data_IF_792489764903
#
_entry.id   IF_792489764903
#
_cell.length_a   1.000
_cell.length_b   1.000
_cell.length_c   1.000
_cell.angle_alpha   90.00
_cell.angle_beta   90.00
_cell.angle_gamma   90.00
#
_symmetry.space_group_name_H-M   'P 1'
#
loop_
_entity.id
_entity.type
_entity.pdbx_description
1 polymer ?
#
# COMPACT_ATOMS: atom_id res chain seq x y z
N UNK A 1 14.52 -32.56 -1.73
CA UNK A 1 15.31 -32.30 -0.89
C UNK A 1 15.33 -31.11 -1.24
N UNK A 2 15.26 -29.77 0.06
CA UNK A 2 15.70 -28.30 -0.04
C UNK A 2 16.83 -28.32 0.96
N UNK A 3 18.03 -27.85 0.61
CA UNK A 3 19.09 -28.02 1.11
C UNK A 3 18.88 -26.82 1.66
N UNK A 4 18.48 -26.26 2.97
CA UNK A 4 18.74 -24.93 3.99
C UNK A 4 20.43 -24.86 3.65
N UNK A 5 20.47 -24.44 2.58
CA UNK A 5 21.66 -23.07 2.66
C UNK A 5 21.70 -22.20 4.03
N UNK A 6 22.30 -22.56 5.06
CA UNK A 6 22.13 -22.14 6.54
C UNK A 6 23.23 -20.86 5.72
N UNK A 7 22.99 -19.92 5.72
CA UNK A 7 23.60 -18.03 5.17
C UNK A 7 24.33 -17.79 6.83
N UNK A 8 25.66 -19.09 6.66
CA UNK A 8 26.81 -18.18 7.69
C UNK A 8 26.76 -16.63 7.43
N UNK A 9 26.12 -15.90 8.50
CA UNK A 9 26.69 -15.01 8.86
C UNK A 9 28.15 -14.87 9.89
N UNK A 10 29.26 -14.65 8.92
CA UNK A 10 30.23 -14.43 9.83
C UNK A 10 30.53 -12.68 10.74
N UNK A 11 29.77 -13.20 11.75
CA UNK A 11 29.55 -11.94 12.58
C UNK A 11 31.28 -11.91 13.35
N UNK A 12 32.13 -11.12 12.42
CA UNK A 12 33.05 -11.29 13.21
C UNK A 12 33.57 -10.49 14.41
N UNK A 13 33.84 -10.60 15.36
CA UNK A 13 34.20 -9.74 16.94
C UNK A 13 34.62 -8.48 16.47
N UNK A 14 36.05 -8.87 15.83
CA UNK A 14 36.70 -7.75 15.15
C UNK A 14 35.88 -6.75 14.89
N UNK A 15 34.70 -6.77 14.32
CA UNK A 15 34.24 -5.88 13.41
C UNK A 15 33.39 -4.66 14.38
N UNK A 16 32.92 -5.35 16.01
CA UNK A 16 32.28 -4.93 16.51
C UNK A 16 33.26 -4.25 17.84
N UNK A 17 34.34 -4.68 17.62
CA UNK A 17 35.41 -3.99 18.61
C UNK A 17 35.65 -2.88 18.02
N UNK A 18 35.79 -2.67 16.37
CA UNK A 18 36.31 -1.73 15.44
C UNK A 18 34.84 -0.81 15.69
N UNK A 19 33.64 -0.96 16.03
CA UNK A 19 32.96 -0.47 15.66
C UNK A 19 32.85 0.71 17.21
N UNK A 20 32.61 -0.02 18.15
CA UNK A 20 32.92 0.47 19.65
C UNK A 20 33.69 1.40 19.96
N UNK A 21 34.93 0.97 19.36
CA UNK A 21 35.95 1.93 19.84
C UNK A 21 35.99 3.64 19.03
N UNK A 22 35.34 3.34 17.91
CA UNK A 22 34.98 4.49 16.95
C UNK A 22 33.32 5.34 17.76
N UNK A 23 32.51 4.53 18.22
CA UNK A 23 31.50 5.18 19.11
C UNK A 23 32.61 5.97 20.71
N UNK A 24 33.64 5.03 21.16
CA UNK A 24 34.08 5.54 22.26
C UNK A 24 34.77 6.96 21.93
N UNK A 25 35.64 6.75 20.64
CA UNK A 25 36.31 8.37 19.83
C UNK A 25 35.71 9.40 19.76
N UNK A 26 34.44 9.17 19.54
CA UNK A 26 33.33 10.61 19.34
C UNK A 26 32.83 10.64 19.84
N UNK A 27 32.55 10.36 21.21
CA UNK A 27 32.20 10.56 22.90
C UNK A 27 33.35 11.37 23.32
N UNK A 28 34.07 10.47 23.46
CA UNK A 28 35.40 11.06 24.15
C UNK A 28 35.61 13.00 23.45
N UNK A 29 35.31 12.95 22.60
CA UNK A 29 35.52 14.52 21.74
C UNK A 29 34.41 15.43 22.74
N UNK A 30 33.14 14.96 23.35
CA UNK A 30 32.49 16.00 23.28
C UNK A 30 31.52 17.07 22.44
N UNK A 31 31.75 16.86 21.73
CA UNK A 31 31.31 17.44 20.56
C UNK A 31 30.63 16.54 19.30
N UNK A 32 30.04 15.52 19.80
CA UNK A 32 29.42 14.43 19.04
C UNK A 32 28.18 14.84 19.36
N UNK A 33 27.14 14.69 18.20
CA UNK A 33 25.67 14.69 17.86
C UNK A 33 25.39 13.46 17.53
N UNK A 34 23.76 13.33 17.60
CA UNK A 34 23.36 12.42 17.21
C UNK A 34 23.73 11.67 15.49
N UNK A 35 23.99 12.78 15.01
CA UNK A 35 24.60 12.35 13.45
C UNK A 35 25.79 12.01 13.55
N UNK A 36 26.49 12.27 14.10
CA UNK A 36 28.20 11.50 14.61
C UNK A 36 28.49 9.77 14.65
N UNK A 37 27.93 9.07 14.82
CA UNK A 37 27.63 8.12 14.91
C UNK A 37 27.02 6.76 13.95
N UNK A 38 26.01 7.72 13.34
CA UNK A 38 26.03 7.29 11.85
C UNK A 38 26.94 6.28 10.75
N UNK A 39 27.68 7.26 10.69
CA UNK A 39 28.98 6.32 9.71
C UNK A 39 29.31 5.04 10.07
N UNK A 40 29.68 4.81 11.74
CA UNK A 40 30.20 4.05 12.57
C UNK A 40 29.11 2.90 12.22
N UNK A 41 28.03 3.12 12.65
CA UNK A 41 26.83 2.18 12.68
C UNK A 41 26.84 1.44 11.04
N UNK A 42 26.62 2.77 10.33
CA UNK A 42 26.59 1.99 8.30
C UNK A 42 27.45 1.27 8.32
N UNK A 43 28.63 0.94 8.69
CA UNK A 43 29.85 0.33 8.58
C UNK A 43 29.38 -0.77 9.06
N UNK A 44 29.10 -1.02 10.68
CA UNK A 44 29.09 -2.20 11.04
C UNK A 44 27.58 -3.03 10.39
N UNK A 45 27.01 -1.87 9.71
CA UNK A 45 25.96 -3.13 9.42
C UNK A 45 25.78 -3.66 8.21
N UNK A 46 26.71 -2.53 7.26
CA UNK A 46 27.26 -3.14 5.59
C UNK A 46 28.45 -4.54 5.96
N UNK A 47 28.93 -4.68 6.61
CA UNK A 47 29.76 -5.80 7.00
C UNK A 47 29.07 -7.00 7.77
N UNK A 48 28.14 -6.99 7.72
CA UNK A 48 27.32 -8.02 8.03
C UNK A 48 27.18 -9.41 7.30
N UNK A 49 26.61 -8.46 6.01
CA UNK A 49 26.38 -9.49 4.88
C UNK A 49 27.07 -8.76 3.47
N UNK A 50 27.30 -9.97 2.58
CA UNK A 50 27.73 -9.40 1.12
C UNK A 50 26.63 -8.19 0.81
N UNK A 51 26.56 -7.77 -0.24
CA UNK A 51 25.51 -6.96 -1.09
C UNK A 51 24.16 -6.17 -0.15
N UNK A 52 24.73 -6.13 1.45
CA UNK A 52 23.78 -5.42 2.20
C UNK A 52 24.43 -3.41 2.11
N UNK A 53 23.08 -3.03 1.75
CA UNK A 53 23.34 -1.20 1.98
C UNK A 53 22.60 -0.84 2.30
N UNK A 54 23.42 0.03 3.80
CA UNK A 54 22.44 0.59 4.68
C UNK A 54 22.39 1.88 4.27
N UNK A 55 21.41 2.21 3.78
CA UNK A 55 21.06 3.71 3.01
C UNK A 55 20.95 4.87 4.35
N UNK A 56 21.53 5.43 4.25
CA UNK A 56 21.79 6.97 5.21
C UNK A 56 21.09 7.78 4.42
N UNK A 57 19.98 8.43 4.46
CA UNK A 57 18.93 8.79 3.55
C UNK A 57 19.34 10.96 4.05
N UNK A 58 20.53 11.23 2.85
CA UNK A 58 21.42 12.16 3.58
C UNK A 58 20.83 13.55 3.41
N UNK A 59 19.44 13.74 2.73
CA UNK A 59 18.54 14.92 2.68
C UNK A 59 17.74 14.46 3.94
N UNK A 60 17.91 15.23 4.64
CA UNK A 60 16.38 15.64 6.05
C UNK A 60 15.34 15.81 5.32
N UNK A 61 14.35 14.45 5.18
CA UNK A 61 13.11 14.54 5.10
C UNK A 61 12.56 15.07 6.58
N UNK A 62 12.04 16.05 6.99
CA UNK A 62 12.23 16.46 8.17
C UNK A 62 10.23 15.56 8.64
N UNK A 63 10.36 14.58 8.55
CA UNK A 63 9.00 14.09 8.00
C UNK A 63 8.98 12.85 8.30
N UNK A 64 9.43 11.70 9.66
CA UNK A 64 9.50 10.66 10.35
C UNK A 64 9.35 9.74 9.42
N UNK A 65 10.95 10.07 8.32
CA UNK A 65 11.31 8.58 7.70
C UNK A 65 12.21 7.76 8.34
N UNK A 66 12.17 6.44 8.84
CA UNK A 66 13.65 6.04 9.46
C UNK A 66 14.69 6.12 8.81
N UNK A 67 15.91 6.19 10.14
CA UNK A 67 17.37 6.72 9.83
C UNK A 67 17.72 6.24 8.87
N UNK A 68 17.72 4.26 8.56
CA UNK A 68 18.22 3.67 8.28
C UNK A 68 17.12 2.97 7.29
N UNK A 69 17.86 2.55 5.62
CA UNK A 69 16.95 1.72 5.09
C UNK A 69 17.72 0.42 4.95
N UNK A 70 17.64 -0.48 4.83
CA UNK A 70 18.24 -1.49 4.73
C UNK A 70 17.94 -2.26 3.48
N UNK A 71 18.57 -2.34 2.63
CA UNK A 71 18.36 -3.19 1.22
C UNK A 71 19.43 -4.29 0.64
N UNK A 72 18.84 -5.19 0.12
CA UNK A 72 19.70 -6.20 0.03
C UNK A 72 18.75 -6.78 -2.06
N UNK A 73 19.96 -5.93 -2.75
CA UNK A 73 19.63 -6.55 -4.12
C UNK A 73 17.95 -5.77 -4.39
N UNK A 74 17.63 -4.27 -4.00
CA UNK A 74 16.81 -3.51 -3.74
C UNK A 74 15.74 -3.78 -3.25
N UNK A 75 15.87 -4.91 -2.45
CA UNK A 75 14.57 -5.30 -1.51
C UNK A 75 14.64 -4.78 0.16
N UNK A 76 14.18 -4.15 0.35
CA UNK A 76 14.20 -3.61 1.85
C UNK A 76 13.90 -5.07 3.00
N UNK A 77 15.16 -4.90 3.85
CA UNK A 77 15.09 -6.09 4.49
C UNK A 77 14.76 -5.67 5.88
N UNK A 78 14.32 -4.30 6.27
CA UNK A 78 13.99 -3.50 7.54
C UNK A 78 14.74 -2.17 7.77
N UNK A 79 14.08 -1.89 8.87
CA UNK A 79 14.75 -0.42 9.04
C UNK A 79 15.76 -0.55 10.34
N UNK A 80 16.53 1.06 10.68
CA UNK A 80 16.95 1.04 11.31
C UNK A 80 16.38 2.44 11.83
N UNK A 81 15.91 2.97 13.54
CA UNK A 81 15.66 4.18 14.17
C UNK A 81 16.81 4.91 15.31
N UNK A 82 17.85 5.16 15.09
CA UNK A 82 18.62 6.11 16.15
C UNK A 82 18.86 6.78 16.59
N UNK A 83 19.15 6.69 18.19
CA UNK A 83 18.95 8.28 18.87
C UNK A 83 20.25 8.39 19.19
N UNK A 84 20.21 9.42 20.02
CA UNK A 84 21.60 9.72 20.55
C UNK A 84 22.08 8.65 21.90
N UNK A 85 23.44 8.43 22.33
CA UNK A 85 23.60 7.75 23.37
C UNK A 85 23.40 7.70 23.91
N UNK A 86 22.97 6.77 25.09
CA UNK A 86 22.43 7.27 26.23
C UNK A 86 21.28 7.49 26.66
N UNK A 87 20.31 7.57 25.46
CA UNK A 87 18.97 8.19 25.49
C UNK A 87 18.51 6.59 25.93
N UNK A 88 17.41 7.44 26.73
CA UNK A 88 16.18 6.19 27.10
C UNK A 88 15.53 5.51 26.16
N UNK A 89 15.80 4.14 25.55
CA UNK A 89 14.88 3.62 25.00
C UNK A 89 13.75 2.90 25.32
N UNK A 90 13.26 3.15 26.14
CA UNK A 90 12.06 2.79 27.00
C UNK A 90 11.02 3.75 26.70
N UNK A 91 11.77 5.14 27.10
CA UNK A 91 10.54 6.53 26.72
C UNK A 91 10.71 6.75 25.29
N UNK A 92 11.83 6.38 24.73
CA UNK A 92 11.14 7.11 23.22
C UNK A 92 10.34 5.99 22.29
N UNK A 93 10.42 4.55 22.93
CA UNK A 93 9.98 3.40 22.51
C UNK A 93 8.19 3.72 22.51
N UNK A 94 7.76 4.71 23.74
CA UNK A 94 6.30 5.51 23.51
C UNK A 94 5.85 6.78 23.23
N UNK A 95 6.86 7.13 22.22
CA UNK A 95 6.55 8.49 21.24
C UNK A 95 5.79 8.03 20.51
N UNK A 96 5.52 9.02 19.75
CA UNK A 96 4.27 9.08 18.72
C UNK A 96 4.93 8.37 17.56
N UNK A 97 6.61 8.89 17.42
CA UNK A 97 7.08 8.84 16.41
C UNK A 97 7.11 7.18 16.28
N UNK A 98 7.95 6.32 16.92
CA UNK A 98 7.88 4.88 17.28
C UNK A 98 6.66 4.06 17.28
N UNK A 99 5.57 5.30 17.56
CA UNK A 99 3.98 4.09 17.65
C UNK A 99 3.73 3.95 15.98
N UNK A 100 3.96 5.00 15.69
CA UNK A 100 3.52 4.61 13.98
C UNK A 100 4.45 3.75 13.41
N UNK A 101 5.73 3.85 13.80
CA UNK A 101 6.97 3.04 13.15
C UNK A 101 6.10 1.41 13.23
N UNK A 102 6.06 1.28 14.31
CA UNK A 102 5.82 0.11 14.99
C UNK A 102 4.41 -0.94 14.85
N UNK A 103 3.47 0.05 14.16
CA UNK A 103 2.39 0.19 13.50
C UNK A 103 2.38 -0.53 12.29
N UNK A 104 3.84 0.25 11.39
CA UNK A 104 3.68 0.22 9.99
C UNK A 104 4.73 -0.78 8.98
N UNK A 105 5.54 -0.62 10.02
CA UNK A 105 7.26 -1.35 9.55
C UNK A 105 7.41 -2.48 9.87
N UNK A 106 7.59 -3.54 9.24
CA UNK A 106 7.06 -5.06 9.42
C UNK A 106 8.84 -5.51 10.04
N UNK A 107 9.69 -4.64 10.19
CA UNK A 107 10.97 -5.02 10.82
C UNK A 107 11.80 -3.86 11.16
N UNK A 108 11.95 -3.32 12.57
CA UNK A 108 12.51 -2.52 13.05
C UNK A 108 13.39 -2.84 14.19
N UNK A 109 14.34 -2.11 13.85
CA UNK A 109 15.45 -1.75 14.61
C UNK A 109 15.44 -0.44 15.78
N UNK A 110 15.87 -0.29 17.07
CA UNK A 110 15.60 1.05 18.10
C UNK A 110 17.15 0.65 18.55
N UNK A 111 17.53 1.81 18.42
CA UNK A 111 19.01 1.79 18.62
C UNK A 111 19.39 3.27 19.28
N UNK A 112 20.33 3.25 20.60
CA UNK A 112 21.34 4.55 20.95
C UNK A 112 22.50 4.32 20.95
N UNK A 113 22.93 3.16 19.46
CA UNK A 113 24.27 2.92 19.32
C UNK A 113 24.73 1.75 20.29
N UNK A 114 24.58 1.93 21.52
CA UNK A 114 24.85 0.47 22.52
C UNK A 114 24.05 -0.51 22.56
N UNK A 115 22.84 0.28 23.02
CA UNK A 115 21.45 -0.71 23.18
C UNK A 115 20.71 -1.02 21.77
N UNK A 116 20.48 -2.02 21.19
CA UNK A 116 19.56 -3.03 20.49
C UNK A 116 17.95 -3.65 20.75
N UNK A 117 17.27 -3.00 20.19
CA UNK A 117 15.32 -3.35 20.44
C UNK A 117 15.04 -3.56 18.89
N UNK A 118 14.88 -5.01 18.69
CA UNK A 118 14.26 -5.55 17.44
C UNK A 118 12.86 -5.76 17.84
N UNK A 119 12.25 -5.04 16.68
CA UNK A 119 10.46 -5.49 17.17
C UNK A 119 10.26 -6.22 15.62
N UNK A 120 9.23 -6.97 15.74
CA UNK A 120 8.64 -7.26 14.57
C UNK A 120 7.23 -7.30 14.62
N UNK A 121 6.13 -6.30 13.25
CA UNK A 121 5.10 -6.51 13.92
C UNK A 121 4.36 -5.76 14.46
N UNK A 122 5.40 -5.21 15.17
CA UNK A 122 5.75 -4.27 16.41
C UNK A 122 5.24 -4.92 17.52
N UNK A 123 6.11 -6.16 17.22
CA UNK A 123 6.00 -6.84 19.03
C UNK A 123 7.95 -6.77 18.72
N UNK A 124 8.20 -6.74 19.76
CA UNK A 124 9.28 -6.65 20.36
C UNK A 124 9.87 -8.49 20.52
N UNK A 125 11.14 -8.51 19.90
CA UNK A 125 11.36 -9.67 19.51
C UNK A 125 13.01 -10.11 20.75
N UNK A 126 13.60 -9.26 20.26
CA UNK A 126 15.38 -9.37 21.19
C UNK A 126 15.34 -8.07 21.40
N UNK A 127 16.37 -7.40 22.48
CA UNK A 127 17.25 -6.78 23.24
C UNK A 127 18.19 -7.22 23.36
N UNK A 128 19.24 -6.17 23.42
CA UNK A 128 20.72 -6.49 23.45
C UNK A 128 21.54 -5.22 23.65
N UNK A 129 22.79 -5.52 24.44
CA UNK A 129 23.58 -4.11 24.85
C UNK A 129 24.44 -4.78 24.91
N UNK A 130 25.67 -3.59 23.63
CA UNK A 130 27.02 -3.88 23.76
C UNK A 130 28.03 -3.24 25.13
N UNK A 131 27.18 -2.29 25.64
CA UNK A 131 28.24 -1.92 26.74
C UNK A 131 27.11 -0.91 27.44
N UNK A 132 27.94 -0.10 28.46
CA UNK A 132 27.76 1.11 29.39
C UNK A 132 28.53 2.20 29.18
N UNK A 133 28.44 3.24 29.19
CA UNK A 133 29.27 4.74 29.07
C UNK A 133 29.58 4.69 30.61
N UNK A 134 30.61 4.94 30.77
CA UNK A 134 30.91 5.85 32.25
C UNK A 134 31.10 7.44 32.10
N UNK A 135 31.20 7.97 32.81
CA UNK A 135 31.37 9.85 33.31
C UNK A 135 32.51 10.23 32.59
N UNK A 136 33.32 9.35 32.00
CA UNK A 136 34.20 9.67 30.54
C UNK A 136 34.20 9.30 29.78
N UNK A 137 33.20 9.27 29.10
CA UNK A 137 32.90 8.46 27.59
C UNK A 137 33.29 7.37 27.20
N UNK A 138 33.67 6.38 28.07
CA UNK A 138 34.16 5.55 28.07
C UNK A 138 33.53 3.77 28.29
N UNK A 139 33.71 3.17 27.33
CA UNK A 139 32.32 2.05 27.08
C UNK A 139 32.86 1.28 27.72
N UNK A 140 32.29 0.22 28.77
CA UNK A 140 32.36 -0.73 29.56
C UNK A 140 31.70 -1.87 28.73
N UNK A 141 32.41 -2.41 27.63
CA UNK A 141 31.81 -3.93 26.83
C UNK A 141 31.19 -4.72 27.86
N UNK A 142 29.88 -5.14 27.59
CA UNK A 142 29.24 -6.72 27.54
C UNK A 142 29.68 -7.99 27.21
N UNK A 143 30.41 -8.63 27.64
CA UNK A 143 30.26 -10.07 26.27
C UNK A 143 29.16 -10.69 26.19
N UNK A 144 28.56 -10.70 27.06
CA UNK A 144 27.06 -11.73 26.66
C UNK A 144 26.24 -10.37 26.03
N UNK A 145 26.18 -9.12 26.33
CA UNK A 145 25.06 -8.40 25.53
C UNK A 145 25.85 -8.68 24.50
N UNK A 146 27.41 -8.65 23.92
CA UNK A 146 27.52 -8.51 22.74
C UNK A 146 26.98 -9.89 21.87
N UNK A 147 27.27 -10.74 22.20
CA UNK A 147 26.37 -12.18 21.39
C UNK A 147 25.05 -11.98 21.15
N UNK A 148 24.50 -10.95 22.51
CA UNK A 148 23.23 -11.17 21.82
C UNK A 148 22.59 -9.88 21.02
N UNK A 149 23.44 -9.25 20.92
CA UNK A 149 23.15 -7.95 19.46
C UNK A 149 23.41 -8.93 18.47
N UNK A 150 24.65 -9.67 18.20
CA UNK A 150 25.25 -10.21 17.16
C UNK A 150 23.82 -11.56 16.39
N UNK A 151 23.83 -11.89 17.34
CA UNK A 151 22.83 -12.47 17.04
C UNK A 151 21.16 -12.18 16.81
N UNK A 152 20.75 -11.10 17.52
CA UNK A 152 19.61 -10.49 17.15
C UNK A 152 19.99 -9.87 15.54
N UNK A 153 21.19 -9.15 15.22
CA UNK A 153 21.77 -8.02 13.81
C UNK A 153 21.36 -9.48 12.58
N UNK A 154 21.66 -10.94 13.54
CA UNK A 154 22.01 -12.32 12.75
C UNK A 154 20.70 -12.53 11.61
N UNK A 155 19.47 -12.18 12.43
CA UNK A 155 18.53 -12.90 12.41
C UNK A 155 17.01 -11.48 12.13
N UNK A 156 17.93 -10.35 12.30
CA UNK A 156 17.10 -9.21 11.63
C UNK A 156 17.87 -9.60 10.30
N UNK A 157 18.47 -9.85 9.53
CA UNK A 157 18.82 -9.35 8.52
C UNK A 157 18.18 -10.90 7.57
N UNK A 158 18.48 -12.29 8.22
CA UNK A 158 17.99 -13.78 7.67
C UNK A 158 16.39 -13.71 8.15
N UNK A 159 15.72 -13.09 8.79
CA UNK A 159 14.28 -12.98 9.09
C UNK A 159 13.52 -12.78 7.58
N UNK A 160 13.09 -13.57 6.41
CA UNK A 160 12.21 -13.35 5.88
C UNK A 160 10.61 -12.97 6.83
N UNK A 161 10.02 -11.88 6.11
CA UNK A 161 8.79 -11.24 6.91
C UNK A 161 8.21 -12.67 6.30
N UNK A 162 7.27 -12.55 6.98
CA UNK A 162 6.03 -13.53 6.84
C UNK A 162 5.39 -13.08 5.67
N UNK A 163 5.22 -14.06 4.96
CA UNK A 163 4.24 -13.38 3.55
C UNK A 163 3.05 -13.16 3.99
N UNK A 164 2.21 -11.91 3.86
CA UNK A 164 0.80 -11.28 4.36
C UNK A 164 0.04 -13.01 3.90
N UNK A 165 -1.16 -13.71 4.71
CA UNK A 165 -1.42 -15.11 4.13
C UNK A 165 -3.06 -14.65 4.11
N UNK A 166 -3.71 -13.71 4.68
CA UNK A 166 -4.58 -13.26 4.36
C UNK A 166 -5.48 -11.72 4.03
N UNK A 167 -6.42 -11.78 3.25
CA UNK A 167 -7.11 -10.54 3.04
C UNK A 167 -7.07 -9.14 4.17
N UNK A 168 -7.56 -9.45 4.96
CA UNK A 168 -7.37 -8.64 6.31
C UNK A 168 -6.26 -8.38 6.92
N UNK A 169 -4.97 -9.04 7.19
CA UNK A 169 -3.85 -8.77 7.60
C UNK A 169 -3.45 -7.75 6.01
N UNK A 170 -3.57 -8.00 4.85
CA UNK A 170 -2.87 -7.21 4.03
C UNK A 170 -3.64 -6.25 3.59
N UNK A 171 -4.57 -6.04 4.32
CA UNK A 171 -5.23 -4.68 4.25
C UNK A 171 -5.65 -3.65 5.23
N UNK A 172 -5.06 -4.29 6.53
CA UNK A 172 -4.58 -4.01 7.85
C UNK A 172 -2.68 -2.95 7.85
N UNK A 173 -2.19 -3.53 6.89
CA UNK A 173 -1.27 -3.34 6.48
C UNK A 173 -0.91 -2.08 5.63
N UNK A 174 -1.60 -2.44 4.48
CA UNK A 174 -1.90 -1.52 3.20
C UNK A 174 -2.44 0.12 4.28
N UNK A 175 -3.09 -0.23 4.70
CA UNK A 175 -3.86 0.89 5.40
C UNK A 175 -2.89 1.79 6.42
N UNK A 176 -1.92 0.86 6.89
CA UNK A 176 -0.85 1.93 7.91
C UNK A 176 0.21 2.56 6.75
N UNK A 177 0.46 1.52 6.12
CA UNK A 177 1.46 1.93 4.25
C UNK A 177 1.24 3.19 4.46
N UNK A 178 -0.34 3.32 3.80
CA UNK A 178 -1.35 4.58 3.69
C UNK A 178 -1.39 5.45 4.14
N UNK A 179 -1.86 5.37 5.32
CA UNK A 179 -1.53 6.60 6.60
C UNK A 179 0.10 7.11 5.85
N UNK A 180 1.28 6.45 6.45
CA UNK A 180 2.50 7.32 6.37
C UNK A 180 2.17 7.42 5.08
N UNK A 181 2.38 7.54 4.01
CA UNK A 181 2.34 8.10 2.98
C UNK A 181 1.62 9.48 2.71
N UNK A 182 0.55 9.42 3.42
CA UNK A 182 -0.69 10.41 3.51
C UNK A 182 0.32 11.38 4.49
N UNK A 183 0.79 11.09 5.56
CA UNK A 183 1.40 12.12 6.57
C UNK A 183 2.80 12.77 5.87
N UNK A 184 3.46 12.14 5.02
CA UNK A 184 4.81 12.09 4.55
C UNK A 184 4.20 12.77 3.39
N UNK A 185 2.87 12.87 2.70
CA UNK A 185 2.72 14.03 1.37
C UNK A 185 2.18 15.48 2.12
N UNK A 186 1.60 15.41 3.34
CA UNK A 186 1.03 16.69 4.27
C UNK A 186 2.13 17.27 4.17
N UNK A 187 3.06 16.57 4.54
CA UNK A 187 4.92 17.22 4.95
C UNK A 187 5.59 17.73 3.99
N UNK A 188 5.35 16.67 3.13
CA UNK A 188 5.96 17.44 1.93
C UNK A 188 5.58 18.51 1.37
N UNK A 189 4.11 18.26 1.50
CA UNK A 189 3.54 19.60 0.63
C UNK A 189 4.12 21.14 1.17
N UNK A 190 3.73 20.85 2.52
CA UNK A 190 4.37 22.29 3.44
C UNK A 190 6.07 23.04 3.40
N UNK A 191 6.64 21.81 2.77
CA UNK A 191 8.32 22.35 2.85
C UNK A 191 8.61 22.46 0.94
N UNK A 192 7.48 21.77 0.52
CA UNK A 192 8.01 21.97 -1.01
C UNK A 192 7.85 23.67 -1.47
N UNK A 193 8.66 23.80 -2.24
CA UNK A 193 8.66 24.82 -3.14
C UNK A 193 7.43 25.60 -3.58
N UNK A 194 6.04 26.53 -3.79
CA UNK A 194 4.88 26.62 -4.33
C UNK A 194 4.88 26.36 -6.12
N UNK A 195 5.80 26.15 -6.75
CA UNK A 195 5.86 25.82 -8.07
C UNK A 195 6.32 24.47 -8.34
N UNK A 196 6.32 23.61 -7.17
CA UNK A 196 6.54 22.50 -6.78
C UNK A 196 5.60 21.09 -7.55
N UNK A 197 5.91 19.88 -7.71
CA UNK A 197 5.17 19.28 -8.22
C UNK A 197 3.79 18.70 -7.75
N UNK A 198 3.97 18.86 -6.24
CA UNK A 198 2.64 18.83 -5.56
C UNK A 198 1.93 19.71 -5.72
N UNK A 199 2.39 20.86 -5.86
CA UNK A 199 0.91 22.12 -5.79
C UNK A 199 0.88 21.74 -7.19
N UNK A 200 1.64 21.60 -7.83
CA UNK A 200 0.99 21.68 -9.99
C UNK A 200 -0.06 20.47 -9.59
N UNK A 201 0.53 19.41 -9.11
CA UNK A 201 -0.88 18.47 -9.04
C UNK A 201 -2.19 18.94 -8.20
N UNK A 202 -1.71 19.58 -7.40
CA UNK A 202 -3.17 19.59 -5.93
C UNK A 202 -3.81 20.96 -6.91
N UNK A 203 -3.38 21.83 -7.77
CA UNK A 203 -3.96 22.84 -8.37
C UNK A 203 -4.90 21.93 -9.47
N UNK A 204 -4.40 21.34 -10.28
CA UNK A 204 -5.01 20.37 -11.34
C UNK A 204 -6.02 19.68 -10.92
N UNK A 205 -6.42 18.97 -9.62
CA UNK A 205 -7.34 18.49 -8.76
C UNK A 205 -8.33 19.02 -8.72
N UNK A 206 -7.86 19.99 -7.83
CA UNK A 206 -8.58 21.55 -7.26
C UNK A 206 -10.01 22.18 -8.50
N UNK A 207 -9.00 22.58 -9.76
CA UNK A 207 -9.59 23.19 -10.53
C UNK A 207 -10.56 22.23 -11.80
N UNK A 208 -9.90 20.93 -11.70
CA UNK A 208 -10.51 20.14 -12.29
C UNK A 208 -11.36 18.85 -12.06
N UNK A 209 -11.49 18.70 -10.70
CA UNK A 209 -12.66 18.10 -10.21
C UNK A 209 -12.95 17.82 -8.65
N UNK A 210 -12.54 18.29 -7.66
CA UNK A 210 -13.17 18.94 -6.41
C UNK A 210 -12.62 20.78 -6.10
N UNK A 211 -13.43 21.15 -6.59
CA UNK A 211 -13.20 22.45 -5.75
C UNK A 211 -12.68 23.10 -4.72
N UNK A 212 -13.54 22.68 -3.70
CA UNK A 212 -13.11 22.41 -2.43
C UNK A 212 -12.15 21.70 -1.41
N UNK A 213 -11.04 21.57 -2.43
CA UNK A 213 -10.15 20.54 -2.20
C UNK A 213 -8.85 21.35 -1.04
N UNK A 214 -8.98 20.41 -0.04
CA UNK A 214 -7.90 20.85 1.11
C UNK A 214 -6.16 20.34 0.81
N UNK A 215 -5.24 20.90 1.08
CA UNK A 215 -3.93 19.61 1.01
C UNK A 215 -4.15 18.66 1.82
N UNK A 216 -4.50 18.48 2.64
CA UNK A 216 -5.22 17.16 3.73
C UNK A 216 -5.92 16.59 3.23
N UNK A 217 -6.63 16.84 2.40
CA UNK A 217 -7.92 16.32 1.51
C UNK A 217 -6.98 15.33 0.35
N UNK A 218 -6.32 16.35 0.31
CA UNK A 218 -5.00 16.08 -1.61
C UNK A 218 -4.65 14.96 -0.59
N UNK A 219 -4.04 14.93 0.07
CA UNK A 219 -2.97 14.11 0.49
C UNK A 219 -3.55 12.63 1.32
N UNK A 220 -4.61 12.68 1.38
CA UNK A 220 -5.44 11.78 1.20
C UNK A 220 -6.04 10.82 -0.07
N UNK A 221 -6.60 11.50 -0.85
CA UNK A 221 -6.73 10.89 -1.97
C UNK A 221 -5.62 10.90 -2.65
N UNK A 222 -4.71 10.98 -2.49
CA UNK A 222 -3.36 10.44 -3.15
C UNK A 222 -2.98 9.51 -2.69
N UNK A 223 -2.57 8.97 -1.17
CA UNK A 223 -2.21 8.26 -0.46
C UNK A 223 -3.11 6.80 -1.22
N UNK A 224 -4.30 7.25 -0.55
CA UNK A 224 -5.37 5.86 -0.80
C UNK A 224 -4.84 5.63 -2.73
N UNK A 225 -4.94 6.72 -3.17
CA UNK A 225 -5.07 5.90 -4.57
C UNK A 225 -3.30 5.31 -4.81
N UNK A 226 -2.84 5.18 -4.28
CA UNK A 226 -1.32 4.84 -4.52
C UNK A 226 -1.76 3.43 -4.01
N UNK A 227 -1.85 3.58 -2.29
CA UNK A 227 -2.90 2.14 -1.89
C UNK A 227 -3.59 1.38 -2.85
N UNK A 228 -4.42 1.83 -3.51
CA UNK A 228 -5.26 0.64 -4.32
C UNK A 228 -5.13 0.35 -5.65
N UNK A 229 -4.11 1.45 -6.27
CA UNK A 229 -4.09 0.61 -7.77
C UNK A 229 -2.64 0.16 -7.55
N UNK A 230 -1.92 0.12 -6.90
CA UNK A 230 -0.54 -0.83 -7.01
C UNK A 230 -1.10 -2.01 -6.33
N UNK A 231 -2.23 -1.84 -5.46
CA UNK A 231 -3.29 -3.69 -5.33
C UNK A 231 -3.87 -3.93 -6.74
N UNK A 232 -4.29 -2.83 -7.39
CA UNK A 232 -5.54 -3.28 -8.50
C UNK A 232 -4.28 -4.06 -9.24
N UNK A 233 -3.39 -3.34 -9.54
CA UNK A 233 -2.91 -3.71 -10.43
C UNK A 233 -1.39 -4.97 -9.99
N UNK A 234 -1.60 -5.34 -8.86
CA UNK A 234 -0.63 -6.84 -8.33
C UNK A 234 -1.79 -8.01 -8.32
N UNK A 235 -2.88 -7.36 -8.33
CA UNK A 235 -4.06 -8.18 -8.67
C UNK A 235 -3.95 -8.79 -10.61
N UNK A 236 -3.75 -7.97 -10.61
CA UNK A 236 -4.20 -7.84 -12.53
C UNK A 236 -2.88 -8.72 -13.12
N UNK A 237 -1.55 -9.00 -11.82
CA UNK A 237 -0.68 -9.87 -12.43
C UNK A 237 -0.70 -11.21 -12.35
N UNK A 238 -0.34 -12.11 -13.80
CA UNK A 238 -0.34 -13.32 -14.23
C UNK A 238 1.00 -13.51 -13.36
N UNK A 239 0.89 -14.68 -12.71
CA UNK A 239 2.03 -15.17 -11.89
C UNK A 239 3.54 -15.08 -11.79
N UNK A 240 3.99 -14.41 -10.77
CA UNK A 240 5.53 -13.97 -10.31
C UNK A 240 5.60 -13.45 -8.89
N UNK A 241 6.67 -13.48 -8.90
CA UNK A 241 7.43 -12.85 -7.19
C UNK A 241 7.51 -11.53 -7.09
N UNK A 242 7.94 -11.44 -8.89
CA UNK A 242 8.32 -9.96 -8.94
C UNK A 242 7.20 -9.26 -9.46
N UNK A 243 6.84 -8.13 -8.36
CA UNK A 243 5.99 -6.69 -8.05
C UNK A 243 6.81 -5.96 -7.91
N UNK A 244 6.83 -4.57 -8.83
CA UNK A 244 7.18 -3.33 -8.10
C UNK A 244 6.39 -1.72 -8.52
N UNK A 245 6.30 -1.15 -8.02
CA UNK A 245 5.66 -0.23 -8.57
C UNK A 245 5.56 0.81 -9.90
N UNK A 246 6.70 0.30 -11.02
CA UNK A 246 6.97 0.43 -12.28
C UNK A 246 5.77 -0.60 -12.73
N UNK A 247 6.16 -1.89 -12.52
CA UNK A 247 5.39 -2.67 -13.11
C UNK A 247 3.52 -1.93 -13.20
N UNK A 248 3.18 -1.76 -12.06
CA UNK A 248 1.75 -1.17 -11.89
C UNK A 248 1.36 -0.27 -13.13
N UNK A 249 2.51 0.59 -13.48
CA UNK A 249 2.08 1.37 -14.75
C UNK A 249 1.67 0.46 -15.99
N UNK A 250 2.16 -0.67 -16.10
CA UNK A 250 1.78 -1.70 -17.21
C UNK A 250 1.01 -2.24 -17.31
N UNK A 251 0.75 -2.81 -15.93
CA UNK A 251 -0.37 -4.03 -15.64
C UNK A 251 -1.68 -3.37 -15.08
N UNK A 252 -1.95 -1.76 -15.21
CA UNK A 252 -3.10 -1.42 -15.20
C UNK A 252 -3.81 -1.32 -16.91
N UNK A 253 -5.21 -1.78 -16.94
CA UNK A 253 -5.55 -2.19 -18.41
C UNK A 253 -5.45 -0.85 -18.86
N UNK A 254 -5.16 -0.97 -20.19
CA UNK A 254 -5.44 0.43 -21.11
C UNK A 254 -6.85 0.58 -21.18
N UNK A 255 -8.48 -0.22 -20.95
CA UNK A 255 -9.41 0.53 -20.41
C UNK A 255 -9.75 1.53 -19.33
N UNK A 256 -8.59 1.59 -18.65
CA UNK A 256 -8.66 3.01 -17.86
C UNK A 256 -7.49 4.05 -18.18
N UNK A 257 -7.99 4.42 -19.30
CA UNK A 257 -6.69 5.63 -19.57
C UNK A 257 -6.28 6.62 -18.34
N UNK A 258 -7.44 6.94 -17.04
CA UNK A 258 -7.54 8.20 -16.77
C UNK A 258 -6.60 7.07 -15.01
N UNK A 259 -6.75 6.14 -14.89
CA UNK A 259 -6.12 5.48 -13.68
C UNK A 259 -4.63 5.32 -14.13
N UNK A 260 -4.46 5.10 -15.54
CA UNK A 260 -2.90 4.60 -16.32
C UNK A 260 -2.23 5.80 -16.05
N UNK A 261 -2.92 6.91 -16.55
CA UNK A 261 -2.39 8.21 -16.99
C UNK A 261 -1.46 8.59 -15.19
N UNK A 262 -2.51 8.67 -13.95
CA UNK A 262 -2.46 9.50 -12.95
C UNK A 262 -1.17 8.10 -12.19
N UNK A 263 -1.37 6.79 -12.74
CA UNK A 263 0.10 5.60 -11.64
C UNK A 263 1.10 5.87 -12.49
N UNK A 264 1.30 6.71 -13.70
CA UNK A 264 2.04 7.30 -14.72
C UNK A 264 2.84 8.27 -13.07
N UNK A 265 2.16 8.94 -12.57
CA UNK A 265 2.37 10.00 -12.45
C UNK A 265 3.12 9.76 -11.45
N UNK A 266 2.33 9.45 -10.38
CA UNK A 266 1.99 8.95 -8.81
C UNK A 266 2.98 7.34 -8.39
N UNK A 267 3.11 6.71 -9.51
CA UNK A 267 4.18 5.52 -9.18
C UNK A 267 4.90 5.33 -10.28
N UNK A 268 4.95 6.43 -11.16
CA UNK A 268 6.37 6.51 -12.26
C UNK A 268 7.63 6.63 -12.00
N UNK A 269 8.32 7.20 -13.08
CA UNK A 269 9.51 7.98 -12.75
C UNK A 269 9.81 9.02 -11.85
N UNK A 270 8.46 10.16 -12.06
CA UNK A 270 8.23 11.19 -11.58
C UNK A 270 7.66 11.67 -10.53
N UNK A 271 7.69 10.10 -9.09
CA UNK A 271 7.33 10.42 -8.33
C UNK A 271 8.24 11.23 -7.08
N UNK A 272 7.88 11.50 -6.31
CA UNK A 272 8.99 12.17 -5.16
C UNK A 272 9.67 11.18 -4.37
N UNK A 273 10.85 11.67 -4.57
CA UNK A 273 12.11 10.67 -3.93
C UNK A 273 11.83 10.54 -2.18
N UNK A 274 11.07 11.48 -1.68
CA UNK A 274 10.42 11.93 -0.29
C UNK A 274 9.39 10.46 -0.37
N UNK A 275 8.69 10.48 -0.70
CA UNK A 275 7.75 9.36 -0.79
C UNK A 275 8.07 8.22 -1.20
N UNK A 276 8.83 7.68 -2.09
CA UNK A 276 8.98 6.92 -3.46
C UNK A 276 9.56 5.45 -2.50
N UNK A 277 9.93 5.21 -1.55
CA UNK A 277 10.70 4.54 -0.35
C UNK A 277 9.64 3.69 -0.12
N UNK A 278 8.22 4.79 0.38
CA UNK A 278 7.21 4.01 1.33
C UNK A 278 6.26 3.31 0.00
N UNK A 279 6.31 3.96 -0.65
CA UNK A 279 5.67 3.43 -2.02
C UNK A 279 6.29 2.04 -2.53
N UNK A 280 7.84 1.90 -2.63
CA UNK A 280 8.09 1.20 -2.74
C UNK A 280 7.92 0.14 -2.18
N UNK A 281 8.02 0.52 -0.77
CA UNK A 281 7.56 -0.80 0.63
C UNK A 281 6.44 -1.44 0.15
N UNK A 282 5.33 -0.29 0.20
CA UNK A 282 4.10 -0.65 -0.36
C UNK A 282 4.00 -2.18 -1.62
N UNK A 283 4.52 -1.79 -2.17
CA UNK A 283 4.65 -2.61 -3.99
C UNK A 283 5.28 -3.65 -3.28
N UNK A 284 6.59 -4.10 -1.97
CA UNK A 284 6.85 -4.96 -1.56
C UNK A 284 6.28 -5.96 -0.65
N UNK A 285 5.26 -5.09 -0.44
CA UNK A 285 3.94 -5.75 0.62
C UNK A 285 3.17 -6.71 0.07
N UNK A 286 2.78 -5.79 -1.43
CA UNK A 286 2.02 -6.37 -2.50
C UNK A 286 2.70 -7.80 -3.52
N UNK A 287 4.25 -7.73 -3.26
CA UNK A 287 5.25 -8.38 -3.77
C UNK A 287 4.85 -10.10 -2.94
N UNK A 288 4.92 -9.48 -1.66
CA UNK A 288 5.28 -11.21 -0.83
C UNK A 288 4.46 -11.32 -0.36
N UNK A 289 2.73 -10.99 -0.53
CA UNK A 289 1.46 -11.16 -0.27
C UNK A 289 1.41 -12.27 -1.03
N UNK A 290 0.62 -13.65 -0.22
CA UNK A 290 0.25 -14.62 -1.34
C UNK A 290 -1.78 -14.36 -1.47
N UNK A 291 -1.30 -13.72 -3.19
CA UNK A 291 -2.17 -13.57 -3.84
C UNK A 291 -2.46 -14.36 -3.86
N UNK A 292 -2.62 -15.75 -4.29
CA UNK A 292 -3.29 -16.81 -4.66
C UNK A 292 -4.66 -17.31 -3.38
N UNK A 293 -3.79 -17.05 -2.17
CA UNK A 293 -5.03 -17.53 -1.10
C UNK A 293 -5.43 -15.83 -0.66
N UNK A 294 -5.04 -14.70 -0.67
CA UNK A 294 -5.84 -13.93 -0.72
C UNK A 294 -6.95 -13.60 -1.87
N UNK A 295 -7.13 -13.43 -3.32
CA UNK A 295 -7.77 -13.50 -4.02
C UNK A 295 -8.33 -14.86 -4.61
N UNK A 296 -8.32 -15.83 -3.56
CA UNK A 296 -9.12 -17.64 -3.31
C UNK A 296 -10.70 -17.04 -3.51
N UNK A 297 -10.83 -16.14 -2.44
CA UNK A 297 -12.30 -15.20 -2.36
C UNK A 297 -12.29 -14.15 -2.98
N UNK A 298 -11.93 -13.90 -4.29
CA UNK A 298 -12.28 -12.81 -4.22
C UNK A 298 -12.94 -13.13 -5.94
N UNK A 299 -14.28 -12.86 -5.62
CA UNK A 299 -15.12 -13.33 -7.28
C UNK A 299 -16.23 -14.32 -6.90
N UNK A 300 -15.59 -15.43 -5.71
CA UNK A 300 -16.19 -16.52 -5.57
C UNK A 300 -17.32 -15.94 -4.62
N UNK A 301 -18.78 -16.16 -4.90
CA UNK A 301 -19.56 -15.68 -3.74
C UNK A 301 -19.75 -16.80 -2.43
N UNK A 302 -19.29 -15.90 -1.58
CA UNK A 302 -19.60 -16.63 -0.22
C UNK A 302 -21.16 -15.79 -0.08
N UNK A 303 -21.61 -16.92 1.03
CA UNK A 303 -22.89 -16.75 1.29
C UNK A 303 -23.79 -15.55 2.05
N UNK A 304 -23.20 -14.88 1.99
CA UNK A 304 -22.93 -13.47 2.47
C UNK A 304 -22.30 -12.60 2.35
N UNK A 305 -21.06 -12.28 1.66
CA UNK A 305 -20.29 -10.96 1.45
C UNK A 305 -19.92 -11.05 -0.21
N UNK A 306 -19.47 -9.58 -0.43
CA UNK A 306 -18.98 -9.70 -1.61
C UNK A 306 -17.22 -9.25 -0.81
N UNK A 307 -15.93 -10.42 -1.43
CA UNK A 307 -14.64 -10.22 -0.44
C UNK A 307 -13.79 -8.89 -1.00
N UNK A 308 -13.80 -8.26 -2.17
CA UNK A 308 -13.16 -7.12 -3.18
C UNK A 308 -13.64 -5.70 -1.61
N UNK A 309 -15.35 -5.97 -1.35
CA UNK A 309 -15.47 -5.10 -0.48
C UNK A 309 -15.28 -5.21 0.83
N UNK A 310 -15.53 -6.13 1.20
CA UNK A 310 -15.22 -6.59 2.67
C UNK A 310 -13.30 -6.08 3.01
N UNK A 311 -12.59 -6.29 1.80
CA UNK A 311 -11.36 -6.05 1.78
C UNK A 311 -11.03 -4.43 2.26
N UNK A 312 -12.17 -3.63 1.30
CA UNK A 312 -12.15 -2.47 0.90
C UNK A 312 -12.36 -2.02 2.50
N UNK A 313 -13.71 -2.10 3.34
CA UNK A 313 -14.17 -1.95 4.20
C UNK A 313 -12.84 -2.27 5.23
N UNK A 314 -12.19 -3.55 5.36
CA UNK A 314 -11.20 -3.65 6.64
C UNK A 314 -10.21 -2.15 5.99
N UNK A 315 -9.71 -1.92 4.98
CA UNK A 315 -8.76 -1.14 4.83
C UNK A 315 -9.20 0.20 5.51
N UNK A 316 -10.29 0.33 4.72
CA UNK A 316 -10.34 1.83 5.19
C UNK A 316 -11.09 2.12 6.74
N UNK A 317 -11.82 1.51 7.81
CA UNK A 317 -11.94 0.91 8.77
C UNK A 317 -10.33 1.42 9.85
N UNK A 318 -9.16 0.38 9.25
CA UNK A 318 -8.09 0.91 9.78
C UNK A 318 -7.30 2.12 9.03
N UNK A 319 -7.60 2.47 7.95
CA UNK A 319 -7.15 3.59 7.43
C UNK A 319 -7.41 5.03 7.89
N UNK A 320 -8.77 5.21 7.89
CA UNK A 320 -9.28 6.22 9.04
C UNK A 320 -10.45 5.96 9.22
N UNK A 321 -10.96 5.87 10.84
CA UNK A 321 -11.77 5.83 11.34
C UNK A 321 -13.10 6.77 11.03
N UNK A 322 -12.53 7.81 11.59
CA UNK A 322 -13.42 9.36 11.08
C UNK A 322 -14.01 9.81 10.03
N UNK A 323 -13.43 9.54 9.12
CA UNK A 323 -13.46 9.61 7.77
C UNK A 323 -14.69 9.10 7.52
N UNK A 324 -14.70 7.50 7.55
CA UNK A 324 -15.88 6.52 7.09
C UNK A 324 -17.16 7.37 7.64
N UNK A 325 -17.86 8.06 8.92
CA UNK A 325 -18.70 8.38 8.71
C UNK A 325 -19.54 9.59 8.14
N UNK A 326 -18.01 10.44 8.38
CA UNK A 326 -18.27 11.65 7.45
C UNK A 326 -18.60 11.49 5.82
N UNK A 327 -17.86 10.60 5.16
CA UNK A 327 -17.75 10.26 3.49
C UNK A 327 -19.28 9.69 3.37
N UNK A 328 -19.96 9.12 4.34
CA UNK A 328 -20.92 8.73 3.75
C UNK A 328 -20.50 7.12 3.17
N UNK A 329 -19.60 6.36 2.88
CA UNK A 329 -19.29 5.66 2.51
C UNK A 329 -20.25 4.42 3.11
N UNK A 330 -21.39 4.26 2.99
CA UNK A 330 -22.21 3.37 2.97
C UNK A 330 -21.89 1.88 2.19
N UNK A 331 -21.57 1.05 2.07
CA UNK A 331 -21.86 -0.25 1.54
C UNK A 331 -23.16 -0.40 1.44
N UNK A 332 -23.99 -0.28 0.58
CA UNK A 332 -25.06 -0.67 0.21
C UNK A 332 -25.30 -2.40 0.15
N UNK A 333 -25.96 -3.19 0.95
CA UNK A 333 -26.09 -4.60 1.55
C UNK A 333 -26.77 -5.51 0.04
N UNK A 334 -25.71 -6.31 -0.18
CA UNK A 334 -26.51 -6.93 -1.07
C UNK A 334 -28.01 -7.29 -1.54
N UNK A 335 -28.86 -7.68 -0.80
CA UNK A 335 -29.83 -8.04 -0.95
C UNK A 335 -30.79 -6.85 -0.97
N UNK A 336 -30.29 -6.03 -1.32
CA UNK A 336 -31.52 -4.62 -1.06
C UNK A 336 -30.95 -3.91 -2.40
N UNK A 337 -29.77 -3.76 -3.35
CA UNK A 337 -29.29 -4.07 -4.52
C UNK A 337 -30.03 -4.81 -5.33
N UNK A 338 -29.81 -6.28 -5.14
CA UNK A 338 -30.50 -7.65 -5.69
C UNK A 338 -32.38 -7.37 -5.67
N UNK A 339 -32.45 -6.46 -4.55
CA UNK A 339 -33.92 -6.27 -5.36
C UNK A 339 -34.42 -5.58 -5.60
N UNK A 340 -33.85 -4.38 -5.50
CA UNK A 340 -33.71 -3.14 -6.57
C UNK A 340 -33.12 -3.12 -8.27
N UNK A 341 -32.59 -4.04 -8.17
CA UNK A 341 -32.29 -4.64 -9.42
C UNK A 341 -33.07 -5.16 -10.48
N UNK A 342 -33.18 -6.49 -9.73
CA UNK A 342 -34.55 -7.29 -9.87
C UNK A 342 -36.05 -6.24 -9.86
N UNK A 343 -36.44 -5.30 -9.42
CA UNK A 343 -37.89 -4.89 -9.16
C UNK A 343 -37.23 -3.83 -10.67
N UNK A 344 -36.41 -3.33 -11.06
CA UNK A 344 -36.35 -2.56 -11.88
C UNK A 344 -36.42 -3.56 -13.30
N UNK A 345 -35.73 -4.85 -13.44
CA UNK A 345 -35.67 -5.54 -14.68
C UNK A 345 -37.08 -6.04 -14.63
N UNK A 346 -37.91 -6.12 -13.47
CA UNK A 346 -39.23 -6.61 -13.51
C UNK A 346 -40.22 -6.01 -14.04
N UNK A 347 -40.57 -4.37 -13.59
CA UNK A 347 -40.83 -3.35 -14.51
C UNK A 347 -40.58 -3.23 -15.83
N UNK A 348 -39.22 -3.67 -16.27
CA UNK A 348 -39.11 -2.80 -17.57
C UNK A 348 -39.79 -3.99 -19.15
N UNK A 349 -40.07 -5.37 -18.40
CA UNK A 349 -40.83 -6.35 -18.65
C UNK A 349 -41.90 -6.29 -18.65
N UNK A 350 -42.20 -5.35 -17.93
CA UNK A 350 -44.35 -5.22 -17.38
C UNK A 350 -44.89 -3.95 -18.09
N UNK A 351 -43.88 -3.07 -17.88
CA UNK A 351 -44.62 -1.70 -18.28
C UNK A 351 -43.61 -1.19 -19.52
N UNK A 352 -42.99 -1.43 -19.76
CA UNK A 352 -41.92 -0.74 -20.95
C UNK A 352 -41.31 -1.45 -21.86
N UNK A 353 -42.32 -2.76 -22.52
CA UNK A 353 -42.45 -3.42 -23.01
C UNK A 353 -40.68 -4.34 -23.72
N UNK A 354 -40.12 -4.27 -23.15
CA UNK A 354 -38.30 -5.02 -23.04
C UNK A 354 -38.55 -6.39 -22.11
N UNK A 355 -38.72 -7.52 -23.47
CA UNK A 355 -39.20 -8.59 -22.82
C UNK A 355 -37.80 -9.47 -22.24
N UNK A 356 -36.85 -8.66 -22.78
CA UNK A 356 -35.17 -9.25 -21.89
C UNK A 356 -34.77 -8.20 -21.34
N UNK A 357 -35.81 -7.45 -20.66
CA UNK A 357 -35.07 -6.64 -18.97
C UNK A 357 -34.20 -6.11 -19.51
N UNK A 358 -32.89 -5.56 -18.94
CA UNK A 358 -31.50 -5.27 -18.92
C UNK A 358 -31.15 -5.49 -19.92
N UNK A 359 -31.19 -7.16 -20.54
CA UNK A 359 -30.41 -7.38 -21.52
C UNK A 359 -30.92 -6.79 -23.10
N UNK A 360 -32.25 -6.02 -22.76
CA UNK A 360 -32.98 -5.36 -24.49
C UNK A 360 -31.79 -4.09 -24.91
N UNK A 361 -31.36 -4.28 -25.74
CA UNK A 361 -30.48 -3.46 -26.57
C UNK A 361 -30.90 -2.00 -26.46
N UNK A 362 -32.19 -1.56 -27.04
CA UNK A 362 -32.43 -0.58 -26.13
C UNK A 362 -32.23 0.12 -24.68
N UNK A 363 -31.95 -0.08 -23.52
CA UNK A 363 -32.12 -0.07 -22.64
C UNK A 363 -30.57 0.41 -22.18
N UNK A 364 -30.21 1.52 -21.48
CA UNK A 364 -29.04 2.62 -21.31
C UNK A 364 -29.24 2.19 -19.82
N UNK A 365 -28.04 1.81 -18.89
CA UNK A 365 -28.30 2.01 -17.34
C UNK A 365 -27.32 2.52 -16.98
N UNK A 366 -27.37 3.61 -16.06
CA UNK A 366 -26.68 4.68 -15.46
C UNK A 366 -26.86 4.77 -13.58
N UNK A 367 -25.53 4.20 -13.37
CA UNK A 367 -25.24 4.43 -11.68
C UNK A 367 -25.05 6.07 -11.45
N UNK A 368 -25.75 7.05 -11.43
CA UNK A 368 -25.06 8.13 -10.70
C UNK A 368 -24.07 8.17 -9.62
N UNK A 369 -23.96 7.66 -9.00
CA UNK A 369 -23.37 7.66 -7.33
C UNK A 369 -22.81 5.90 -7.61
N UNK A 370 -21.75 5.31 -8.61
CA UNK A 370 -21.45 4.28 -8.60
C UNK A 370 -20.88 3.58 -7.51
N UNK A 371 -20.20 4.45 -6.60
CA UNK A 371 -19.06 3.76 -5.76
C UNK A 371 -18.34 3.10 -5.76
N UNK A 372 -18.15 1.71 -5.17
CA UNK A 372 -17.99 0.08 -5.83
C UNK A 372 -18.21 -0.62 -6.30
N UNK A 373 -19.19 -0.22 -7.27
CA UNK A 373 -19.86 -0.86 -8.60
C UNK A 373 -21.00 -1.75 -7.85
N UNK A 374 -21.45 -1.56 -7.05
CA UNK A 374 -22.67 -2.87 -6.57
C UNK A 374 -23.53 -2.87 -7.15
N UNK A 375 -24.10 -1.79 -8.24
CA UNK A 375 -25.50 -1.69 -8.51
C UNK A 375 -24.94 -2.70 -10.22
N UNK A 376 -24.02 -1.99 -10.59
CA UNK A 376 -23.64 -1.96 -11.98
C UNK A 376 -23.13 -3.83 -11.85
N UNK A 377 -22.76 -4.52 -10.58
CA UNK A 377 -22.58 -5.92 -10.84
C UNK A 377 -23.52 -6.34 -10.96
N UNK A 378 -24.26 -6.42 -10.08
CA UNK A 378 -25.97 -6.71 -9.91
C UNK A 378 -26.30 -6.70 -11.32
N UNK A 379 -26.62 -5.46 -11.90
CA UNK A 379 -27.44 -5.80 -13.31
C UNK A 379 -26.29 -6.85 -14.23
N UNK A 380 -24.65 -6.34 -14.17
CA UNK A 380 -24.38 -7.55 -15.49
C UNK A 380 -24.34 -9.04 -15.31
N UNK A 381 -24.48 -9.55 -13.73
CA UNK A 381 -24.93 -10.61 -13.28
C UNK A 381 -26.60 -11.00 -13.90
N UNK A 382 -27.35 -10.19 -13.55
CA UNK A 382 -28.65 -10.69 -14.10
C UNK A 382 -28.69 -10.47 -15.64
N UNK A 383 -28.02 -9.91 -16.48
CA UNK A 383 -27.72 -10.16 -17.91
C UNK A 383 -27.66 -11.39 -18.30
N UNK A 384 -26.12 -11.39 -17.77
CA UNK A 384 -25.84 -13.38 -18.11
C UNK A 384 -26.91 -14.37 -17.61
N UNK A 385 -27.26 -13.75 -16.46
CA UNK A 385 -28.14 -14.97 -16.17
C UNK A 385 -29.50 -15.40 -17.18
N UNK A 386 -29.84 -14.31 -17.55
CA UNK A 386 -30.93 -13.85 -19.00
C UNK A 386 -30.81 -14.86 -20.08
N UNK A 387 -29.23 -14.42 -20.19
CA UNK A 387 -28.31 -15.06 -21.47
C UNK A 387 -27.81 -16.46 -21.63
N UNK A 388 -27.86 -17.10 -20.38
CA UNK A 388 -27.18 -18.49 -20.09
C UNK A 388 -27.24 -19.46 -21.08
N UNK A 389 -28.59 -19.42 -21.61
CA UNK A 389 -28.81 -20.61 -22.83
C UNK A 389 -28.09 -19.82 -24.04
N UNK A 390 -27.45 -18.80 -24.27
CA UNK A 390 -26.37 -18.51 -25.39
C UNK A 390 -25.21 -17.23 -25.08
N UNK A 391 -24.74 -18.47 -23.78
CA UNK A 391 -23.07 -18.37 -23.53
C UNK A 391 -22.50 -18.43 -24.91
N UNK A 392 -22.61 -18.77 -25.92
CA UNK A 392 -21.70 -18.81 -26.65
C UNK A 392 -21.51 -17.77 -27.63
N UNK A 393 -22.62 -16.56 -27.18
CA UNK A 393 -22.37 -15.51 -28.07
C UNK A 393 -21.82 -14.06 -27.01
N UNK A 394 -21.62 -14.49 -25.86
CA UNK A 394 -21.39 -13.77 -24.87
C UNK A 394 -20.55 -12.61 -24.78
N UNK A 395 -19.03 -13.24 -25.41
CA UNK A 395 -18.07 -12.26 -25.53
C UNK A 395 -18.87 -11.34 -26.98
N UNK A 396 -19.64 -11.31 -27.72
CA UNK A 396 -20.03 -10.70 -28.74
C UNK A 396 -20.75 -9.89 -28.10
N UNK A 397 -21.93 -9.91 -27.22
CA UNK A 397 -22.70 -9.52 -26.83
C UNK A 397 -22.11 -7.96 -25.85
N UNK A 398 -21.07 -8.47 -24.86
CA UNK A 398 -20.33 -7.46 -24.04
C UNK A 398 -20.15 -6.82 -24.78
N UNK A 399 -19.02 -6.79 -25.93
CA UNK A 399 -18.46 -5.72 -26.77
C UNK A 399 -19.65 -4.85 -27.44
N UNK A 400 -20.55 -5.47 -28.26
CA UNK A 400 -21.43 -4.82 -28.98
C UNK A 400 -23.02 -4.06 -28.01
N UNK A 401 -22.91 -4.77 -27.32
CA UNK A 401 -24.07 -4.38 -26.55
C UNK A 401 -23.86 -4.02 -24.72
N UNK A 402 -23.66 -4.95 -24.63
CA UNK A 402 -23.39 -4.58 -22.74
C UNK A 402 -22.27 -3.28 -22.05
N UNK A 403 -21.47 -3.07 -23.06
CA UNK A 403 -19.92 -1.77 -22.49
C UNK A 403 -20.52 -0.61 -22.99
N UNK A 404 -20.82 -0.78 -24.32
CA UNK A 404 -21.75 0.88 -24.57
C UNK A 404 -22.98 1.37 -24.29
N UNK A 405 -23.97 0.11 -23.00
CA UNK A 405 -25.01 0.94 -22.35
C UNK A 405 -24.89 0.91 -20.78
N UNK A 406 -24.04 0.56 -20.64
CA UNK A 406 -24.16 0.72 -18.55
C UNK A 406 -22.47 1.91 -18.44
N UNK A 407 -23.12 2.60 -17.65
CA UNK A 407 -22.55 3.84 -17.28
C UNK A 407 -22.41 3.54 -16.02
N UNK A 408 -21.48 4.54 -15.53
CA UNK A 408 -21.07 4.54 -13.48
C UNK A 408 -20.62 6.02 -13.88
N UNK A 409 -20.84 6.71 -12.75
CA UNK A 409 -20.03 7.98 -12.05
C UNK A 409 -19.71 7.80 -10.62
N UNK A 410 -18.53 8.82 -10.71
CA UNK A 410 -17.74 8.34 -9.48
C UNK A 410 -17.36 9.81 -8.69
N UNK A 411 -17.36 10.19 -7.79
CA UNK A 411 -16.38 11.18 -7.63
C UNK A 411 -15.25 10.81 -6.72
N UNK A 412 -15.05 9.66 -6.13
CA UNK A 412 -14.17 9.32 -5.43
C UNK A 412 -12.92 8.58 -5.92
N UNK A 413 -11.63 9.14 -6.07
CA UNK A 413 -11.11 7.80 -7.31
C UNK A 413 -10.73 6.20 -6.24
N UNK A 414 -10.86 6.23 -4.84
CA UNK A 414 -10.28 4.97 -4.38
C UNK A 414 -11.96 4.22 -4.82
N UNK A 415 -13.13 4.44 -4.85
CA UNK A 415 -14.01 3.32 -5.14
C UNK A 415 -14.38 3.64 -6.35
N UNK A 416 -13.63 4.44 -7.27
CA UNK A 416 -13.52 3.91 -8.63
C UNK A 416 -12.62 3.07 -9.04
N UNK A 417 -11.26 2.84 -8.50
CA UNK A 417 -10.87 2.25 -8.80
C UNK A 417 -10.94 0.87 -8.49
N UNK A 418 -11.66 0.64 -7.35
CA UNK A 418 -12.07 -0.73 -6.93
C UNK A 418 -13.99 -1.03 -8.04
N UNK A 419 -14.64 -0.39 -8.35
CA UNK A 419 -15.30 -0.33 -9.19
C UNK A 419 -15.17 -0.93 -10.81
N UNK A 420 -13.95 -0.38 -10.99
CA UNK A 420 -13.13 -1.10 -12.17
C UNK A 420 -13.02 -2.65 -12.38
N UNK A 421 -12.03 -2.70 -10.99
CA UNK A 421 -11.50 -3.71 -10.51
C UNK A 421 -12.60 -5.04 -10.73
N UNK A 422 -13.25 -4.85 -9.65
CA UNK A 422 -14.71 -5.45 -9.49
C UNK A 422 -15.56 -5.73 -10.44
N UNK A 423 -15.95 -5.21 -11.50
CA UNK A 423 -16.17 -5.36 -12.48
C UNK A 423 -15.66 -5.96 -13.90
N UNK A 424 -13.99 -5.75 -14.24
CA UNK A 424 -13.16 -6.30 -14.57
C UNK A 424 -13.16 -7.57 -14.40
N UNK A 425 -13.36 -8.20 -13.11
CA UNK A 425 -13.01 -9.41 -12.25
C UNK A 425 -14.31 -10.40 -12.58
N UNK A 426 -15.65 -9.57 -12.40
CA UNK A 426 -16.50 -10.45 -12.55
C UNK A 426 -16.86 -10.72 -14.20
N UNK A 427 -16.68 -9.79 -15.05
CA UNK A 427 -16.68 -10.19 -16.88
C UNK A 427 -15.33 -11.23 -16.80
N UNK A 428 -14.17 -11.44 -16.45
CA UNK A 428 -13.29 -11.91 -16.23
C UNK A 428 -14.00 -13.93 -15.80
N UNK A 429 -14.69 -13.53 -15.13
CA UNK A 429 -15.28 -14.84 -14.24
C UNK A 429 -16.25 -15.26 -14.98
N UNK A 430 -17.04 -14.32 -15.63
CA UNK A 430 -18.06 -14.80 -16.37
C UNK A 430 -17.95 -15.11 -18.17
N UNK A 431 -16.56 -15.09 -18.23
CA UNK A 431 -15.65 -16.05 -19.58
C UNK A 431 -15.66 -15.02 -20.20
N UNK A 432 -15.78 -13.73 -20.14
CA UNK A 432 -14.86 -12.20 -21.34
C UNK A 432 -13.88 -12.11 -21.28
N UNK A 433 -13.32 -11.96 -22.52
CA UNK A 433 -12.08 -11.44 -22.84
C UNK A 433 -11.70 -10.48 -23.47
N UNK A 434 -11.36 -9.18 -22.62
CA UNK A 434 -11.11 -8.24 -23.23
C UNK A 434 -10.27 -7.99 -24.12
N UNK A 435 -10.68 -6.98 -25.30
CA UNK A 435 -9.96 -6.60 -26.18
C UNK A 435 -8.89 -5.60 -25.69
N UNK A 436 -7.70 -5.01 -26.53
CA UNK A 436 -6.86 -3.96 -26.03
C UNK A 436 -7.37 -2.74 -25.42
N UNK A 437 -8.57 -2.10 -26.13
CA UNK A 437 -9.51 -0.81 -25.85
C UNK A 437 -10.53 -0.76 -25.50
N UNK A 438 -11.24 -1.78 -25.16
CA UNK A 438 -12.71 -1.47 -24.85
C UNK A 438 -12.43 -1.19 -23.06
N UNK A 439 -13.36 -0.29 -22.84
CA UNK A 439 -13.44 0.16 -21.87
C UNK A 439 -14.90 0.43 -20.94
N UNK A 440 -15.01 0.39 -19.84
CA UNK A 440 -15.91 0.16 -19.19
C UNK A 440 -16.23 1.74 -18.69
N UNK A 441 -17.61 2.01 -19.44
CA UNK A 441 -18.33 3.32 -19.20
C UNK A 441 -18.62 3.83 -17.68
N UNK A 442 -17.57 3.44 -16.77
CA UNK A 442 -17.41 4.55 -15.34
C UNK A 442 -16.55 5.65 -15.66
N UNK A 443 -16.93 6.52 -14.74
CA UNK A 443 -16.50 7.69 -15.19
C UNK A 443 -16.14 8.80 -13.86
N UNK A 444 -14.96 8.99 -13.39
CA UNK A 444 -14.69 10.07 -12.46
C UNK A 444 -14.74 11.32 -12.35
N UNK A 445 -16.34 11.78 -11.95
CA UNK A 445 -16.64 13.04 -12.25
C UNK A 445 -17.41 13.50 -10.95
N UNK A 446 -18.20 14.54 -11.49
CA UNK A 446 -19.48 15.22 -10.27
C UNK A 446 -20.49 15.08 -11.12
N UNK A 447 -21.72 14.75 -11.05
CA UNK A 447 -23.18 14.62 -11.01
C UNK A 447 -23.80 15.78 -11.35
N UNK A 448 -23.39 17.07 -10.38
CA UNK A 448 -23.71 18.82 -10.58
C UNK A 448 -23.12 19.42 -11.62
N UNK A 449 -22.08 19.09 -12.11
CA UNK A 449 -20.98 19.86 -12.98
C UNK A 449 -21.83 21.07 -13.82
N UNK A 450 -21.81 22.29 -12.55
CA UNK A 450 -22.62 23.14 -13.50
C UNK A 450 -21.35 24.08 -14.64
N UNK A 451 -21.33 23.57 -15.73
CA UNK A 451 -20.34 24.07 -16.88
C UNK A 451 -20.57 26.18 -16.58
#
# INVERSE_FOLDING_TARGET
MNEKRKIHIKVDSKQFESYISKIEKSLRTGMATEQTHRPALKTLIESLQTGLEAINEPKRVACGAPDFILTISSRTIGYIEAKDVVEDLDKIEKSEQMERYLGSLPNLILTDYLEFKWYTDGKIRATGRLGKTDTSGKIKTDLNGLKIVQQLLSDFLIRRVPSVGTAKELAIRMARLGQMIRDLIIKAFETEPEKGTLHSQFQAFKDTLIPDLTPEKFADMYAQTIAYGLFAARTMTTSGKNFTRKDAVYLIPKTNPFLRNLFNEIAGANLDDRIAWLVDDLAQLLADANMTEILKDFGIRTKREDPVVHFYETFFTQYDKETRKMRGEYYTPEPVVSYIVRSVGWLLRKNFNCAQGFADSKILTLDPAVGTGTFLYSVIKLIYESLKDQIGTWNDYVEKYLLPRIFGFELMLAPYAICHLKLELLLKELGYQFKTDQRLGVYLTTVTEKR
#
